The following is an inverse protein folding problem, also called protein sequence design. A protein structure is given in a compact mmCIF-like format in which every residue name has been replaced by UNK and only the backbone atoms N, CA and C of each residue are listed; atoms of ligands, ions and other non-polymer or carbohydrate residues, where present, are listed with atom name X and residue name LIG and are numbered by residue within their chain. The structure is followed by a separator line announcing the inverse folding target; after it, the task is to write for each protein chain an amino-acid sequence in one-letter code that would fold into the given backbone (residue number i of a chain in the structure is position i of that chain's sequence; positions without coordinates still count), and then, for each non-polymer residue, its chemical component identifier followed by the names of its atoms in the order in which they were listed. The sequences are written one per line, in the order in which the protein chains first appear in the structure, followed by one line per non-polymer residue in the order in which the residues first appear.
data_IF_429717605493
#
_entry.id   IF_429717605493
#
_cell.length_a   1.000
_cell.length_b   1.000
_cell.length_c   1.000
_cell.angle_alpha   90.00
_cell.angle_beta   90.00
_cell.angle_gamma   90.00
#
_symmetry.space_group_name_H-M   'P 1'
#
loop_
_entity.id
_entity.type
_entity.pdbx_description
1 polymer ?
#
# COMPACT_ATOMS: atom_id res chain seq x y z
N UNK A 1 -32.15 -6.29 -23.50
CA UNK A 1 -32.18 -6.19 -21.77
C UNK A 1 -33.05 -6.67 -21.34
N UNK A 2 -33.13 -7.51 -20.33
CA UNK A 2 -33.66 -8.34 -19.28
C UNK A 2 -34.41 -7.24 -18.26
N UNK A 3 -35.96 -7.47 -18.42
CA UNK A 3 -36.92 -6.58 -17.54
C UNK A 3 -36.34 -6.55 -16.10
N UNK A 4 -35.97 -7.31 -16.02
CA UNK A 4 -34.75 -7.28 -14.64
C UNK A 4 -33.81 -6.21 -14.27
N UNK A 5 -32.92 -6.19 -15.53
CA UNK A 5 -32.05 -5.49 -16.19
C UNK A 5 -32.40 -3.79 -15.59
N UNK A 6 -33.71 -3.59 -16.53
CA UNK A 6 -34.21 -2.38 -16.55
C UNK A 6 -34.79 -1.53 -15.57
N UNK A 7 -35.09 -2.58 -14.96
CA UNK A 7 -35.91 -2.35 -13.04
C UNK A 7 -34.54 -2.10 -12.74
N UNK A 8 -33.48 -2.67 -12.86
CA UNK A 8 -32.50 -2.19 -12.01
C UNK A 8 -31.57 -1.07 -11.61
N UNK A 9 -31.78 -0.94 -13.59
CA UNK A 9 -30.66 0.71 -13.70
C UNK A 9 -31.73 1.48 -13.36
N UNK A 10 -33.35 1.11 -13.43
CA UNK A 10 -34.29 2.49 -13.09
C UNK A 10 -34.04 2.65 -11.04
N UNK A 11 -33.78 1.80 -10.53
CA UNK A 11 -34.03 1.82 -9.16
C UNK A 11 -32.10 1.70 -8.65
N UNK A 12 -31.45 1.87 -9.48
CA UNK A 12 -30.01 2.68 -8.84
C UNK A 12 -29.80 3.90 -9.41
N UNK A 13 -30.79 4.48 -10.44
CA UNK A 13 -30.56 6.24 -10.43
C UNK A 13 -31.53 6.89 -9.51
N UNK A 14 -32.58 6.19 -8.76
CA UNK A 14 -33.45 6.57 -7.90
C UNK A 14 -33.04 6.31 -6.67
N UNK A 15 -32.00 5.48 -6.02
CA UNK A 15 -32.00 5.36 -4.60
C UNK A 15 -30.30 5.33 -5.03
N UNK A 16 -29.94 6.29 -5.21
CA UNK A 16 -28.26 6.20 -5.39
C UNK A 16 -27.72 6.00 -3.66
N UNK A 17 -26.81 5.42 -3.77
CA UNK A 17 -25.65 4.96 -2.06
C UNK A 17 -26.45 3.65 -1.52
N UNK A 18 -27.62 3.19 -2.27
CA UNK A 18 -28.15 2.00 -1.80
C UNK A 18 -27.50 0.74 -2.42
N UNK A 19 -27.16 -0.01 -1.19
CA UNK A 19 -26.21 -1.60 -1.73
C UNK A 19 -26.94 -2.34 -3.25
N UNK A 20 -26.07 -2.39 -4.21
CA UNK A 20 -26.69 -2.92 -5.52
C UNK A 20 -27.16 -4.53 -5.04
N UNK A 21 -26.89 -4.80 -4.40
CA UNK A 21 -27.79 -6.28 -3.85
C UNK A 21 -29.21 -6.34 -3.57
N UNK A 22 -28.89 -4.91 -2.57
CA UNK A 22 -30.46 -5.17 -2.17
C UNK A 22 -31.47 -4.26 -3.37
N UNK A 23 -30.81 -3.41 -4.28
CA UNK A 23 -31.45 -3.04 -5.41
C UNK A 23 -32.01 -4.39 -6.01
N UNK A 24 -31.03 -5.28 -6.55
CA UNK A 24 -31.02 -6.50 -7.46
C UNK A 24 -32.06 -7.44 -6.91
N UNK A 25 -32.19 -7.83 -4.80
CA UNK A 25 -33.36 -8.35 -4.73
C UNK A 25 -34.83 -7.48 -5.20
N UNK A 26 -34.82 -6.37 -4.41
CA UNK A 26 -35.82 -5.73 -5.28
C UNK A 26 -36.66 -6.28 -7.05
N UNK A 27 -35.31 -5.71 -8.12
CA UNK A 27 -35.58 -5.83 -9.33
C UNK A 27 -36.32 -7.71 -9.31
N UNK A 28 -35.76 -8.58 -8.84
CA UNK A 28 -36.13 -9.73 -9.01
C UNK A 28 -37.39 -10.07 -8.73
N UNK A 29 -37.98 -9.72 -7.79
CA UNK A 29 -39.11 -10.02 -7.22
C UNK A 29 -40.48 -8.84 -7.78
N UNK A 30 -40.22 -7.99 -8.48
CA UNK A 30 -40.81 -7.05 -9.05
C UNK A 30 -40.95 -7.01 -11.06
N UNK A 31 -39.86 -8.20 -11.34
CA UNK A 31 -40.03 -8.74 -12.48
C UNK A 31 -40.46 -9.74 -12.80
N UNK A 32 -40.48 -10.85 -11.55
CA UNK A 32 -41.50 -11.77 -11.49
C UNK A 32 -42.95 -11.36 -12.17
N UNK A 33 -43.27 -12.38 -13.23
CA UNK A 33 -44.45 -12.15 -14.08
C UNK A 33 -45.00 -10.86 -14.71
N UNK A 34 -44.02 -9.69 -14.96
CA UNK A 34 -43.46 -8.91 -15.90
C UNK A 34 -43.15 -9.58 -17.26
N UNK A 35 -43.96 -9.31 -17.99
CA UNK A 35 -43.74 -9.70 -19.76
C UNK A 35 -43.47 -8.12 -20.61
N UNK A 36 -43.77 -7.40 -19.97
CA UNK A 36 -44.53 -5.75 -20.43
C UNK A 36 -43.24 -4.97 -20.26
N UNK A 37 -42.44 -4.42 -21.09
CA UNK A 37 -41.46 -3.03 -20.37
C UNK A 37 -42.05 -1.93 -20.91
N UNK A 38 -42.78 -1.65 -21.18
CA UNK A 38 -43.58 -0.38 -21.03
C UNK A 38 -44.18 0.11 -19.19
N UNK A 39 -44.02 -1.43 -18.88
CA UNK A 39 -44.32 -0.92 -17.07
C UNK A 39 -43.76 -0.80 -16.39
N UNK A 40 -42.05 -0.87 -16.48
CA UNK A 40 -40.41 -0.64 -15.84
C UNK A 40 -40.52 0.65 -15.21
N UNK A 41 -41.23 1.63 -15.86
CA UNK A 41 -41.13 3.33 -15.34
C UNK A 41 -41.87 3.20 -13.63
N UNK A 42 -43.40 2.60 -14.57
CA UNK A 42 -44.22 2.82 -13.16
C UNK A 42 -43.88 1.82 -12.31
N UNK A 43 -43.17 0.91 -12.73
CA UNK A 43 -43.00 -0.03 -11.32
C UNK A 43 -41.80 0.45 -10.30
N UNK A 44 -40.35 1.18 -11.00
CA UNK A 44 -39.45 1.89 -10.63
C UNK A 44 -39.60 2.99 -10.00
N UNK A 45 -41.08 3.38 -10.07
CA UNK A 45 -41.23 4.86 -9.93
C UNK A 45 -42.90 3.94 -8.34
N UNK A 46 -43.11 3.31 -8.44
CA UNK A 46 -43.68 2.94 -7.32
C UNK A 46 -43.08 2.42 -6.18
N UNK A 47 -41.95 1.81 -6.75
CA UNK A 47 -41.00 1.22 -5.23
C UNK A 47 -40.35 2.69 -4.39
N UNK A 48 -41.03 2.47 -3.10
CA UNK A 48 -40.07 3.38 -1.98
C UNK A 48 -39.28 3.07 -1.55
N UNK A 49 -39.07 4.02 -0.45
CA UNK A 49 -37.79 3.69 0.70
C UNK A 49 -37.68 2.63 1.57
N UNK A 50 -39.54 2.94 2.01
CA UNK A 50 -39.61 1.65 2.71
C UNK A 50 -39.42 0.09 2.09
N UNK A 51 -39.62 -0.16 0.90
CA UNK A 51 -39.67 -1.10 0.08
C UNK A 51 -38.00 -2.12 0.13
N UNK A 52 -37.25 -0.83 -0.10
CA UNK A 52 -35.77 -1.02 0.18
C UNK A 52 -35.68 -1.30 1.62
N UNK A 53 -35.78 -1.01 3.17
CA UNK A 53 -36.11 -1.19 4.06
C UNK A 53 -36.35 -2.81 4.12
N UNK A 54 -37.28 -2.91 4.03
CA UNK A 54 -37.89 -3.99 4.16
C UNK A 54 -37.56 -4.94 3.29
N UNK A 55 -36.58 -5.33 2.46
CA UNK A 55 -35.58 -5.96 1.43
C UNK A 55 -34.67 -6.28 2.36
N UNK A 56 -33.72 -5.20 2.67
CA UNK A 56 -33.07 -5.46 3.77
C UNK A 56 -33.19 -5.81 4.99
N UNK A 57 -34.36 -6.04 5.80
CA UNK A 57 -34.39 -6.55 6.66
C UNK A 57 -34.89 -7.99 6.50
N UNK A 58 -35.36 -8.68 5.33
CA UNK A 58 -36.14 -10.11 5.10
C UNK A 58 -34.92 -10.70 4.47
N UNK A 59 -33.46 -9.86 3.97
CA UNK A 59 -32.01 -10.68 3.71
C UNK A 59 -31.89 -10.97 4.99
N UNK A 60 -31.65 -10.04 5.88
CA UNK A 60 -31.21 -10.26 7.20
C UNK A 60 -31.97 -11.51 8.25
N UNK A 61 -33.29 -11.48 7.94
CA UNK A 61 -34.00 -12.55 8.96
C UNK A 61 -33.71 -14.00 8.02
N UNK A 62 -33.69 -13.64 6.80
CA UNK A 62 -33.37 -14.72 5.82
C UNK A 62 -32.00 -15.64 5.95
N UNK A 63 -31.31 -15.04 5.71
CA UNK A 63 -29.70 -15.14 6.47
C UNK A 63 -29.42 -16.19 8.05
N UNK A 64 -30.16 -15.10 8.88
CA UNK A 64 -29.78 -15.93 10.23
C UNK A 64 -30.37 -17.00 9.87
N UNK A 65 -31.87 -17.35 9.69
CA UNK A 65 -32.57 -18.30 9.05
C UNK A 65 -31.87 -19.67 8.56
N UNK A 66 -31.31 -19.28 7.51
CA UNK A 66 -30.42 -20.47 7.08
C UNK A 66 -29.01 -21.04 7.89
N UNK A 67 -28.63 -20.17 8.34
CA UNK A 67 -27.59 -20.10 9.35
C UNK A 67 -27.89 -21.16 10.52
N UNK A 68 -29.33 -21.12 11.09
CA UNK A 68 -29.19 -21.31 11.87
C UNK A 68 -29.90 -22.70 11.55
N UNK A 69 -30.93 -23.04 10.32
CA UNK A 69 -30.22 -24.45 9.73
C UNK A 69 -29.47 -25.48 10.06
N UNK A 70 -28.65 -24.43 9.13
CA UNK A 70 -26.93 -25.27 9.01
C UNK A 70 -26.34 -25.78 9.88
N UNK A 71 -26.79 -24.94 11.09
CA UNK A 71 -25.91 -24.80 12.66
C UNK A 71 -26.42 -25.91 13.21
N UNK A 72 -27.57 -26.46 13.45
CA UNK A 72 -28.79 -27.31 13.64
C UNK A 72 -28.42 -28.39 13.28
N UNK A 73 -28.48 -28.76 11.50
CA UNK A 73 -28.33 -30.01 10.81
C UNK A 73 -26.93 -30.33 11.34
N UNK A 74 -25.84 -29.45 11.23
CA UNK A 74 -24.64 -29.88 11.88
C UNK A 74 -24.48 -30.08 13.09
N UNK A 75 -25.03 -30.00 14.25
CA UNK A 75 -25.09 -30.27 15.46
C UNK A 75 -25.40 -31.28 15.27
N UNK A 76 -27.17 -31.87 14.40
CA UNK A 76 -27.38 -33.11 14.90
C UNK A 76 -26.79 -33.97 13.76
N UNK A 77 -26.36 -34.01 12.61
CA UNK A 77 -26.16 -34.81 12.18
C UNK A 77 -27.26 -35.02 10.98
N UNK A 78 -27.51 -33.83 10.62
CA UNK A 78 -29.01 -33.88 9.76
C UNK A 78 -28.19 -33.46 8.33
N UNK A 79 -29.72 -33.37 7.51
CA UNK A 79 -29.09 -32.65 6.10
C UNK A 79 -30.53 -32.37 5.74
N UNK A 80 -31.34 -31.55 5.43
CA UNK A 80 -32.78 -31.57 5.19
C UNK A 80 -33.67 -31.84 5.85
N UNK A 81 -33.41 -31.92 6.99
CA UNK A 81 -34.20 -32.71 8.25
C UNK A 81 -34.50 -34.04 8.36
N UNK A 82 -33.40 -34.33 7.77
CA UNK A 82 -33.68 -35.87 7.60
C UNK A 82 -32.25 -36.32 8.33
N UNK A 83 -32.43 -37.42 9.24
CA UNK A 83 -30.99 -38.10 10.01
C UNK A 83 -29.91 -38.57 9.06
N UNK A 84 -28.73 -38.12 8.89
CA UNK A 84 -27.86 -38.93 7.94
C UNK A 84 -27.03 -40.36 8.90
N UNK A 85 -27.82 -40.90 7.94
CA UNK A 85 -27.87 -42.68 8.31
C UNK A 85 -26.73 -43.16 8.65
N UNK A 86 -25.07 -42.51 8.00
CA UNK A 86 -23.85 -42.86 8.17
C UNK A 86 -22.96 -41.58 8.63
N UNK A 87 -22.20 -42.10 10.15
CA UNK A 87 -21.43 -41.39 10.70
C UNK A 87 -20.13 -41.47 10.03
N UNK A 88 -20.00 -40.52 9.52
CA UNK A 88 -18.41 -40.35 8.40
C UNK A 88 -18.99 -40.94 6.97
N UNK A 89 -19.03 -39.96 5.74
CA UNK A 89 -18.41 -40.60 4.32
C UNK A 89 -16.59 -40.40 5.23
N UNK A 90 -16.39 -41.09 5.50
CA UNK A 90 -14.52 -42.10 5.11
C UNK A 90 -14.93 -41.34 3.55
N UNK A 91 -13.86 -40.37 2.90
CA UNK A 91 -14.57 -40.09 1.53
C UNK A 91 -13.82 -41.48 0.99
N UNK A 92 -14.84 -42.38 0.14
CA UNK A 92 -14.32 -42.90 -1.10
C UNK A 92 -13.52 -41.63 -1.64
N UNK A 93 -12.20 -42.17 -2.36
CA UNK A 93 -11.23 -41.63 -2.90
C UNK A 93 -12.32 -41.81 -4.75
N UNK A 94 -13.22 -41.33 -4.80
CA UNK A 94 -13.61 -40.34 -5.48
C UNK A 94 -12.46 -39.01 -5.53
N UNK A 95 -11.70 -39.29 -6.57
CA UNK A 95 -10.94 -38.28 -7.15
C UNK A 95 -11.90 -37.09 -7.35
N UNK A 96 -13.13 -36.57 -6.66
CA UNK A 96 -13.56 -35.09 -6.35
C UNK A 96 -12.79 -34.48 -7.25
N UNK A 97 -12.61 -34.23 -8.63
CA UNK A 97 -12.02 -33.40 -9.37
C UNK A 97 -12.79 -31.59 -8.86
N UNK A 98 -12.56 -31.20 -7.80
CA UNK A 98 -13.03 -29.82 -7.40
C UNK A 98 -13.37 -29.19 -9.45
N UNK A 99 -15.03 -29.28 -9.66
CA UNK A 99 -15.36 -29.00 -10.65
C UNK A 99 -14.30 -27.88 -11.14
N UNK A 100 -13.93 -27.74 -12.46
CA UNK A 100 -13.43 -26.48 -13.54
C UNK A 100 -13.92 -25.04 -13.05
N UNK A 101 -14.58 -24.69 -12.57
CA UNK A 101 -15.28 -23.67 -12.07
C UNK A 101 -14.96 -23.25 -11.02
N UNK A 102 -15.29 -24.11 -10.71
CA UNK A 102 -14.86 -24.04 -8.68
C UNK A 102 -13.06 -23.59 -8.38
N UNK A 103 -12.70 -24.81 -9.26
CA UNK A 103 -10.96 -24.85 -8.94
C UNK A 103 -10.72 -23.09 -9.91
N UNK A 104 -11.29 -22.72 -10.57
CA UNK A 104 -11.21 -21.23 -11.65
C UNK A 104 -11.23 -20.10 -10.11
N UNK A 105 -12.65 -20.16 -9.58
CA UNK A 105 -12.85 -19.50 -8.88
C UNK A 105 -11.91 -19.47 -7.63
N UNK A 106 -11.50 -20.53 -6.85
CA UNK A 106 -10.25 -20.41 -5.89
C UNK A 106 -9.17 -20.21 -6.43
N UNK A 107 -8.17 -20.25 -7.58
CA UNK A 107 -7.14 -19.64 -8.14
C UNK A 107 -7.35 -18.04 -8.16
N UNK A 108 -8.61 -17.65 -8.55
CA UNK A 108 -8.85 -16.77 -8.59
C UNK A 108 -8.75 -15.68 -7.89
N UNK A 109 -9.40 -15.97 -6.55
CA UNK A 109 -9.50 -15.71 -5.31
C UNK A 109 -7.81 -15.70 -5.15
N UNK A 110 -7.15 -16.51 -5.07
CA UNK A 110 -5.25 -16.69 -4.46
C UNK A 110 -4.80 -15.82 -5.30
N UNK A 111 -5.09 -15.59 -6.64
CA UNK A 111 -4.14 -14.61 -7.41
C UNK A 111 -4.51 -13.45 -6.93
N UNK A 112 -6.05 -12.84 -6.67
CA UNK A 112 -6.39 -11.50 -5.68
C UNK A 112 -5.74 -11.19 -4.60
N UNK A 113 -5.85 -12.50 -3.67
CA UNK A 113 -5.10 -12.19 -2.73
C UNK A 113 -3.30 -11.80 -2.46
N UNK A 114 -2.80 -12.81 -3.77
CA UNK A 114 -1.28 -12.58 -4.10
C UNK A 114 -0.89 -11.02 -4.34
N UNK A 115 -2.16 -10.59 -5.08
CA UNK A 115 -1.77 -8.76 -5.75
C UNK A 115 -2.22 -8.06 -4.79
N UNK A 116 -3.00 -8.49 -3.82
CA UNK A 116 -3.24 -7.67 -2.87
C UNK A 116 -2.36 -7.52 -1.87
N UNK A 117 -1.68 -8.40 -1.38
CA UNK A 117 -0.44 -8.07 -0.49
C UNK A 117 0.60 -7.99 -1.14
N UNK A 118 0.51 -8.26 -2.50
CA UNK A 118 1.95 -7.04 -3.29
C UNK A 118 1.54 -6.11 -3.47
N UNK A 119 0.46 -5.61 -3.60
CA UNK A 119 0.05 -4.02 -3.48
C UNK A 119 0.27 -3.13 -2.62
N UNK A 120 -0.53 -3.68 -1.28
CA UNK A 120 0.00 -3.61 0.10
C UNK A 120 1.37 -3.47 0.51
N UNK A 121 2.19 -4.22 0.47
CA UNK A 121 3.73 -4.28 0.09
C UNK A 121 4.33 -3.40 -0.53
N UNK A 122 4.56 -3.08 -1.93
CA UNK A 122 4.63 -1.87 -2.51
C UNK A 122 4.12 -0.68 -1.96
N UNK A 123 3.10 -0.54 -1.60
CA UNK A 123 2.10 1.13 -0.93
C UNK A 123 3.03 1.03 0.79
N UNK A 124 3.27 0.13 1.09
CA UNK A 124 4.22 0.25 2.54
C UNK A 124 5.75 0.45 2.25
N UNK A 125 6.62 0.21 1.00
CA UNK A 125 7.28 0.68 0.70
C UNK A 125 7.67 2.30 -0.04
N UNK A 126 6.67 2.93 -0.69
CA UNK A 126 6.39 3.79 -1.26
C UNK A 126 5.90 4.66 -0.37
N UNK A 127 5.40 4.43 1.11
CA UNK A 127 5.25 5.38 1.69
C UNK A 127 6.50 5.46 2.90
N UNK A 128 7.09 4.38 3.35
CA UNK A 128 8.36 4.84 3.65
C UNK A 128 9.76 5.05 3.01
N UNK A 129 9.74 5.06 1.66
CA UNK A 129 10.56 6.14 0.88
C UNK A 129 10.01 7.36 0.87
N UNK A 130 9.00 7.52 0.83
CA UNK A 130 9.01 8.98 0.79
C UNK A 130 8.98 9.63 2.19
N UNK A 131 8.97 9.18 3.62
CA UNK A 131 9.26 9.68 4.93
C UNK A 131 10.85 9.41 4.91
N UNK A 132 11.37 8.40 4.66
CA UNK A 132 13.05 9.04 4.24
C UNK A 132 13.69 10.35 3.33
N UNK A 133 12.81 10.48 2.16
CA UNK A 133 13.09 11.44 1.51
C UNK A 133 12.50 12.58 2.11
N UNK A 134 11.54 12.55 2.65
CA UNK A 134 11.10 13.99 3.50
C UNK A 134 12.31 14.37 4.43
N UNK A 135 12.44 13.03 5.48
CA UNK A 135 13.51 13.38 6.97
C UNK A 135 14.95 13.71 5.85
N UNK A 136 15.55 13.46 5.17
CA UNK A 136 16.81 13.33 4.43
C UNK A 136 16.65 14.95 4.06
N UNK A 137 15.67 15.64 3.41
CA UNK A 137 15.50 16.86 2.89
C UNK A 137 15.44 18.13 4.15
N UNK A 138 14.99 17.31 5.56
CA UNK A 138 14.77 18.17 7.10
C UNK A 138 16.16 18.76 6.97
N UNK A 139 17.14 17.11 7.05
CA UNK A 139 18.45 17.44 7.73
C UNK A 139 19.42 18.00 6.66
N UNK A 140 19.19 18.26 5.64
CA UNK A 140 19.47 18.78 4.62
C UNK A 140 20.44 17.80 3.55
N UNK A 141 20.09 16.93 3.60
CA UNK A 141 20.77 15.70 2.63
C UNK A 141 20.20 15.84 1.75
N UNK A 142 20.81 15.90 0.46
CA UNK A 142 20.57 15.70 -1.12
C UNK A 142 19.74 14.55 -1.51
N UNK A 143 18.43 14.54 -2.20
CA UNK A 143 17.42 13.38 -2.62
C UNK A 143 18.71 12.35 -2.98
N UNK A 144 19.79 13.02 -3.97
CA UNK A 144 19.90 11.69 -4.82
C UNK A 144 21.14 10.90 -4.00
N UNK A 145 21.16 11.54 -2.57
CA UNK A 145 22.14 10.23 -1.87
C UNK A 145 21.17 10.31 -0.58
N UNK A 146 20.37 10.24 -0.47
CA UNK A 146 19.23 9.76 0.43
C UNK A 146 18.15 8.41 -0.26
N UNK A 147 18.19 8.38 -1.60
CA UNK A 147 17.63 7.09 -2.72
C UNK A 147 18.79 6.00 -2.42
N UNK A 148 20.00 6.59 -2.42
CA UNK A 148 21.33 5.42 -1.82
C UNK A 148 21.19 4.53 -0.58
N UNK A 149 20.55 5.40 0.42
CA UNK A 149 20.96 4.92 1.72
C UNK A 149 20.04 3.88 1.30
N UNK A 150 20.74 2.32 1.85
CA UNK A 150 19.44 1.51 2.59
C UNK A 150 19.35 1.45 3.97
N UNK A 151 18.43 2.26 3.84
CA UNK A 151 17.55 2.07 5.69
C UNK A 151 16.88 1.68 5.78
N UNK A 152 16.70 0.70 6.63
CA UNK A 152 15.67 -0.47 6.88
C UNK A 152 14.49 0.19 7.61
N UNK A 153 13.10 -0.91 7.41
CA UNK A 153 12.05 -0.40 7.78
C UNK A 153 11.54 0.33 9.11
N UNK A 154 12.43 -0.39 10.19
CA UNK A 154 12.50 -0.69 11.82
C UNK A 154 13.59 0.88 12.10
N UNK A 155 14.41 1.00 11.35
CA UNK A 155 15.02 1.92 11.49
C UNK A 155 15.09 3.68 12.04
N UNK A 156 15.37 4.19 12.94
CA UNK A 156 15.06 5.58 13.50
C UNK A 156 15.87 6.63 12.43
N UNK A 157 14.74 7.16 11.60
CA UNK A 157 15.11 7.90 10.38
C UNK A 157 15.99 9.58 10.96
N UNK A 158 15.47 9.76 12.51
CA UNK A 158 15.86 11.18 12.90
C UNK A 158 17.57 10.72 13.56
N UNK A 159 17.64 9.54 13.98
CA UNK A 159 19.15 9.22 14.61
C UNK A 159 20.08 8.97 13.29
N UNK A 160 19.06 8.34 12.50
CA UNK A 160 20.17 7.98 11.18
C UNK A 160 20.66 9.34 10.30
N UNK A 161 19.87 10.32 10.27
CA UNK A 161 19.86 10.93 9.54
C UNK A 161 20.96 12.02 10.19
N UNK A 162 20.44 12.53 11.47
CA UNK A 162 21.35 12.77 11.93
C UNK A 162 23.03 13.04 12.09
N UNK A 163 23.01 11.71 12.47
CA UNK A 163 25.07 10.56 12.40
C UNK A 163 25.45 11.20 11.29
N UNK A 164 24.43 10.36 9.79
CA UNK A 164 24.51 10.87 8.36
C UNK A 164 24.75 12.25 7.62
N UNK A 165 24.18 13.15 8.74
CA UNK A 165 24.83 15.11 8.56
C UNK A 165 26.14 15.29 8.94
N UNK A 166 25.97 14.61 10.53
CA UNK A 166 27.82 14.74 10.92
C UNK A 166 28.58 14.47 9.91
N UNK A 167 28.79 12.86 9.94
CA UNK A 167 29.89 12.47 8.53
C UNK A 167 29.73 13.15 7.58
N UNK A 168 28.41 13.97 7.15
CA UNK A 168 28.79 14.53 5.64
C UNK A 168 29.36 15.84 6.01
N UNK A 169 28.91 16.60 7.07
CA UNK A 169 30.01 17.75 7.72
C UNK A 169 31.27 17.55 7.82
N UNK A 170 32.09 16.41 8.94
CA UNK A 170 33.28 16.31 8.88
C UNK A 170 33.83 15.39 7.23
N UNK A 171 33.50 14.97 6.41
CA UNK A 171 33.95 14.75 5.35
C UNK A 171 34.25 15.86 4.63
N UNK A 172 33.17 16.67 4.49
CA UNK A 172 33.15 18.24 4.02
C UNK A 172 34.14 18.86 4.47
N UNK A 173 34.44 18.73 6.07
CA UNK A 173 35.67 19.56 6.67
C UNK A 173 37.03 19.10 6.02
N UNK A 174 37.28 17.61 6.15
CA UNK A 174 38.49 16.74 5.24
C UNK A 174 39.17 17.67 3.70
N UNK A 175 38.11 18.01 2.90
CA UNK A 175 38.30 18.38 2.11
C UNK A 175 38.79 19.97 1.76
N UNK A 176 39.04 21.01 2.97
CA UNK A 176 39.30 21.82 2.93
C UNK A 176 40.59 21.65 3.99
N UNK A 177 41.74 22.57 3.39
CA UNK A 177 42.64 22.96 3.47
C UNK A 177 42.46 24.04 4.47
N UNK A 178 42.58 23.85 5.83
CA UNK A 178 42.74 25.02 6.64
C UNK A 178 43.23 26.35 6.21
N UNK A 179 42.65 27.46 6.39
CA UNK A 179 43.68 28.79 5.78
C UNK A 179 44.88 28.38 6.58
N UNK A 180 46.25 28.85 6.40
CA UNK A 180 47.30 28.43 6.75
C UNK A 180 47.40 29.82 7.71
N UNK A 181 48.33 28.87 9.35
CA UNK A 181 48.08 29.71 10.36
C UNK A 181 48.95 30.57 10.10
N UNK A 182 48.56 32.21 10.83
CA UNK A 182 49.29 33.27 11.13
C UNK A 182 50.65 32.77 11.73
N UNK A 183 51.19 31.67 12.51
CA UNK A 183 52.62 31.20 12.92
C UNK A 183 53.07 30.39 11.64
N UNK A 184 52.38 29.73 10.78
CA UNK A 184 52.97 29.15 9.59
C UNK A 184 53.48 29.82 8.63
N UNK A 185 52.68 30.94 8.34
CA UNK A 185 52.72 32.02 7.12
C UNK A 185 54.14 32.86 7.81
N UNK A 186 53.84 32.73 8.78
CA UNK A 186 55.11 33.76 9.59
C UNK A 186 56.78 32.90 9.66
N UNK A 187 56.56 31.48 9.74
CA UNK A 187 57.64 30.81 9.94
C UNK A 187 57.80 30.35 8.44
N UNK A 188 57.50 30.47 7.29
CA UNK A 188 57.61 30.47 6.41
C UNK A 188 57.82 31.77 5.33
N UNK A 189 57.86 33.06 6.24
CA UNK A 189 58.10 34.17 5.32
C UNK A 189 59.61 34.61 6.14
N UNK A 190 59.46 33.77 7.41
CA UNK A 190 61.19 33.81 8.24
C UNK A 190 62.19 33.11 7.21
N UNK A 191 61.51 32.07 7.13
CA UNK A 191 62.58 31.01 6.20
C UNK A 191 63.19 31.29 4.80
N UNK A 192 61.86 32.37 4.02
CA UNK A 192 62.27 32.71 2.65
C UNK A 192 63.25 34.38 2.81
N UNK A 193 63.40 34.65 4.25
CA UNK A 193 63.32 36.01 4.62
C UNK A 193 64.99 35.47 5.01
N UNK A 194 65.50 34.63 5.35
CA UNK A 194 66.73 34.09 6.02
C UNK A 194 67.58 33.86 4.12
N UNK A 195 66.50 32.53 3.65
CA UNK A 195 67.51 32.38 1.97
C UNK A 195 68.10 33.64 1.69
N UNK A 196 67.00 34.53 1.29
CA UNK A 196 67.44 35.96 1.00
C UNK A 196 68.77 36.60 1.56
N UNK A 197 68.74 36.58 2.66
CA UNK A 197 69.70 37.15 3.41
C UNK A 197 71.22 36.29 3.17
N UNK A 198 70.86 34.72 3.20
CA UNK A 198 72.18 34.06 3.00
C UNK A 198 73.05 33.99 1.47
N UNK A 199 71.67 34.31 0.40
CA UNK A 199 72.16 34.68 -0.81
C UNK A 199 72.90 35.78 -1.06
N UNK A 200 72.27 37.06 -0.55
CA UNK A 200 72.83 38.05 -0.70
C UNK A 200 74.20 38.23 0.21
N UNK A 201 74.43 38.13 1.08
CA UNK A 201 75.91 37.61 1.95
C UNK A 201 76.45 36.98 0.71
N UNK A 202 76.08 35.86 0.33
CA UNK A 202 77.05 34.80 -0.21
C UNK A 202 77.92 36.06 -1.71
N UNK A 203 76.75 36.75 -2.11
CA UNK A 203 77.24 37.34 -3.25
C UNK A 203 77.84 38.64 -2.99
N UNK A 204 77.68 39.12 -1.70
CA UNK A 204 78.62 40.33 -1.71
C UNK A 204 80.17 39.99 -1.16
N UNK A 205 79.96 38.68 -0.62
CA UNK A 205 81.27 37.85 -0.12
C UNK A 205 82.03 37.80 -1.47
N UNK A 206 81.27 37.18 -2.97
CA UNK A 206 82.14 36.68 -3.60
C UNK A 206 82.33 37.67 -4.60
N UNK A 207 81.33 39.50 -4.49
CA UNK A 207 82.09 40.34 -5.08
C UNK A 207 83.14 41.13 -4.48
N UNK A 208 83.23 41.34 -3.40
CA UNK A 208 84.49 41.47 -2.48
C UNK A 208 85.75 40.51 -2.48
N UNK A 209 85.99 39.45 -2.94
CA UNK A 209 86.84 39.21 -3.82
C UNK A 209 87.34 38.85 -4.94
N UNK A 210 86.81 39.55 -5.79
CA UNK A 210 87.30 40.41 -7.03
C UNK A 210 87.90 41.84 -6.72
#
# INVERSE_FOLDING_TARGET
MNIQELILAGLQQKFTGVDTAILTRIAIKKAEGITDETKVNSIVEGISFSDVLNSYGDFRAGDASKTAVTNYEKKHNLKDGKPVENPNPKPEEKKDDVPAWAQALIDSNKSLSDKLTQFETEKAQATRSQQILAKAKEYGIPENYAKRCAIKDDEDLDAYFKDLKQEFANDGFKGVTPPESAEEKIEKESESIAKMIDEGTKTIVEQNKN
#
